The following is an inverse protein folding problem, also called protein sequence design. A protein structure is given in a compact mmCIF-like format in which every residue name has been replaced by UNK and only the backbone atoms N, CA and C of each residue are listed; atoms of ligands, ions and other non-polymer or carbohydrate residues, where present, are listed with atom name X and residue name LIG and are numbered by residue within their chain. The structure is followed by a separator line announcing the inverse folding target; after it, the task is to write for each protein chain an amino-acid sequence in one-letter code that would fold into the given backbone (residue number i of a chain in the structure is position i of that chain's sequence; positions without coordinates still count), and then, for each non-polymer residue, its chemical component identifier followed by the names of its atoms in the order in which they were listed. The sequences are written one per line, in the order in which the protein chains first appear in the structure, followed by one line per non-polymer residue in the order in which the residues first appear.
data_IF_592191711021
#
_entry.id   IF_592191711021
#
_cell.length_a   1.000
_cell.length_b   1.000
_cell.length_c   1.000
_cell.angle_alpha   90.00
_cell.angle_beta   90.00
_cell.angle_gamma   90.00
#
_symmetry.space_group_name_H-M   'P 1'
#
loop_
_entity.id
_entity.type
_entity.pdbx_description
1 polymer ?
#
# COMPACT_ATOMS: atom_id res chain seq x y z
N UNK A 1 7.71 -12.67 -22.93
CA UNK A 1 8.10 -11.94 -21.71
C UNK A 1 7.89 -10.26 -22.37
N UNK A 2 6.87 -10.04 -21.41
CA UNK A 2 6.64 -8.33 -21.60
C UNK A 2 8.03 -7.56 -20.89
N UNK A 3 8.28 -6.69 -21.77
CA UNK A 3 9.83 -5.97 -21.07
C UNK A 3 8.83 -4.95 -19.96
N UNK A 4 9.63 -4.41 -18.67
CA UNK A 4 9.41 -3.84 -17.83
C UNK A 4 7.89 -4.03 -17.25
N UNK A 5 7.42 -5.61 -16.87
CA UNK A 5 6.39 -5.63 -16.43
C UNK A 5 6.92 -6.27 -15.09
N UNK A 6 6.20 -5.86 -13.76
CA UNK A 6 6.18 -6.29 -12.47
C UNK A 6 4.59 -7.62 -12.52
N UNK A 7 5.30 -8.43 -12.23
CA UNK A 7 3.73 -9.20 -12.51
C UNK A 7 3.38 -10.21 -11.15
N UNK A 8 1.68 -9.72 -10.39
CA UNK A 8 1.53 -9.67 -9.56
C UNK A 8 0.35 -10.90 -9.81
N UNK A 9 -0.03 -11.83 -8.74
CA UNK A 9 -1.20 -12.58 -8.08
C UNK A 9 -2.48 -12.47 -8.50
N UNK A 10 -3.45 -13.45 -8.74
CA UNK A 10 -4.87 -12.88 -8.18
C UNK A 10 -5.28 -13.49 -6.84
N UNK A 11 -5.10 -12.44 -5.61
CA UNK A 11 -5.82 -13.38 -4.36
C UNK A 11 -6.81 -12.63 -4.16
N UNK A 12 -7.41 -14.30 -3.71
CA UNK A 12 -8.62 -14.44 -2.71
C UNK A 12 -8.69 -14.76 -1.79
N UNK A 13 -9.34 -13.98 -1.03
CA UNK A 13 -9.89 -14.11 0.55
C UNK A 13 -10.26 -15.56 0.87
N UNK A 14 -9.73 -16.15 1.43
CA UNK A 14 -9.97 -17.80 2.10
C UNK A 14 -11.28 -17.10 2.76
N UNK A 15 -11.54 -16.47 3.75
CA UNK A 15 -12.75 -16.44 4.41
C UNK A 15 -14.08 -15.71 3.35
N UNK A 16 -14.08 -14.98 2.49
CA UNK A 16 -15.07 -14.47 1.87
C UNK A 16 -15.42 -15.18 0.50
N UNK A 17 -13.99 -15.65 0.01
CA UNK A 17 -14.13 -16.35 -1.37
C UNK A 17 -14.08 -15.05 -2.58
N UNK A 18 -14.25 -13.29 -2.39
CA UNK A 18 -13.81 -12.33 -2.64
C UNK A 18 -12.30 -11.81 -2.83
N UNK A 19 -12.34 -11.82 -4.33
CA UNK A 19 -11.38 -10.68 -4.26
C UNK A 19 -9.95 -9.80 -3.47
N UNK A 20 -9.00 -10.32 -2.70
CA UNK A 20 -8.56 -9.52 -1.83
C UNK A 20 -7.30 -8.78 -2.30
N UNK A 21 -6.84 -9.11 -3.40
CA UNK A 21 -5.42 -8.40 -3.47
C UNK A 21 -5.57 -9.01 -4.67
N UNK A 22 -4.06 -8.48 -5.41
CA UNK A 22 -3.90 -8.37 -7.23
C UNK A 22 -3.03 -6.63 -7.45
N UNK A 23 -3.22 -6.61 -8.66
CA UNK A 23 -3.02 -5.16 -9.16
C UNK A 23 -4.65 -4.09 -8.77
N UNK A 24 -3.95 -3.52 -8.72
CA UNK A 24 -4.97 -2.29 -7.38
C UNK A 24 -4.48 -0.54 -7.91
N UNK A 25 -5.26 0.12 -8.42
CA UNK A 25 -5.64 1.67 -8.86
C UNK A 25 -5.49 2.14 -7.28
N UNK A 26 -4.47 2.80 -7.08
CA UNK A 26 -4.25 4.05 -6.35
C UNK A 26 -4.54 5.74 -6.48
N UNK A 27 -5.62 5.59 -5.97
CA UNK A 27 -5.37 7.18 -5.51
C UNK A 27 -4.89 8.32 -5.06
N UNK A 28 -4.11 8.81 -5.67
CA UNK A 28 -3.10 9.57 -5.17
C UNK A 28 -3.31 11.03 -4.08
N UNK A 29 -4.87 11.54 -4.96
CA UNK A 29 -5.26 12.48 -3.75
C UNK A 29 -6.21 12.16 -2.51
N UNK A 30 -6.35 10.57 -2.88
CA UNK A 30 -7.75 10.21 -1.76
C UNK A 30 -6.72 9.20 -0.61
N UNK A 31 -5.47 8.66 -1.20
CA UNK A 31 -5.03 7.63 -0.80
C UNK A 31 -5.96 6.00 -0.47
N UNK A 32 -7.34 6.03 -1.14
CA UNK A 32 -7.68 4.80 -1.54
C UNK A 32 -7.22 4.16 -2.72
N UNK A 33 -7.57 2.67 -2.29
CA UNK A 33 -7.21 1.56 -3.09
C UNK A 33 -8.30 1.47 -3.95
N UNK A 34 -8.26 0.58 -4.81
CA UNK A 34 -9.55 0.21 -5.50
C UNK A 34 -8.93 -0.91 -6.40
N UNK A 35 -9.78 -2.12 -5.88
CA UNK A 35 -9.55 -3.32 -6.11
C UNK A 35 -9.14 -4.10 -7.16
N UNK A 36 -9.00 -3.73 -8.51
CA UNK A 36 -9.12 -4.37 -9.96
C UNK A 36 -9.14 -5.25 -9.87
N UNK A 37 -8.61 -7.19 -9.20
CA UNK A 37 -8.82 -7.95 -9.57
C UNK A 37 -8.00 -8.54 -10.51
N UNK A 38 -7.94 -9.45 -11.92
CA UNK A 38 -7.16 -9.41 -12.51
C UNK A 38 -6.63 -8.08 -13.77
N UNK A 39 -5.45 -7.85 -14.57
CA UNK A 39 -6.01 -6.94 -15.47
C UNK A 39 -4.81 -6.28 -14.87
N UNK A 40 -4.63 -5.30 -15.38
CA UNK A 40 -4.10 -3.83 -15.01
C UNK A 40 -4.11 -2.60 -13.80
N UNK A 41 -2.82 -2.24 -13.11
CA UNK A 41 -3.36 -1.55 -11.92
C UNK A 41 -1.93 -0.33 -12.00
N UNK A 42 -1.96 0.08 -11.13
CA UNK A 42 -1.06 1.18 -10.73
C UNK A 42 0.24 1.06 -9.42
N UNK A 43 -0.38 -0.20 -8.50
CA UNK A 43 0.24 -0.52 -7.50
C UNK A 43 -0.22 -2.01 -6.94
N UNK A 44 0.61 -2.43 -6.75
CA UNK A 44 0.76 -3.90 -5.94
C UNK A 44 1.48 -4.42 -4.55
N UNK A 45 0.91 -4.74 -3.78
CA UNK A 45 1.48 -5.57 -3.23
C UNK A 45 2.53 -6.99 -2.99
N UNK A 46 3.52 -7.07 -1.96
CA UNK A 46 4.65 -8.33 -2.34
C UNK A 46 4.09 -9.37 -2.33
N UNK A 47 2.79 -9.44 -1.84
CA UNK A 47 2.21 -11.27 -1.16
C UNK A 47 2.59 -12.39 -2.66
N UNK A 48 2.26 -11.40 -3.36
CA UNK A 48 2.39 -12.50 -5.21
C UNK A 48 3.30 -11.75 -6.03
N UNK A 49 4.24 -10.86 -5.94
CA UNK A 49 4.97 -10.04 -6.56
C UNK A 49 6.11 -10.86 -7.27
N UNK A 50 6.29 -10.89 -8.68
CA UNK A 50 7.20 -11.78 -9.55
C UNK A 50 8.27 -10.52 -10.53
N UNK A 51 9.27 -9.99 -10.26
CA UNK A 51 10.29 -9.22 -11.00
C UNK A 51 10.90 -9.87 -11.13
N UNK A 52 12.17 -8.84 -12.48
CA UNK A 52 13.63 -9.31 -12.19
C UNK A 52 14.39 -8.35 -11.18
N UNK A 53 15.39 -9.23 -10.84
CA UNK A 53 16.27 -8.61 -9.76
C UNK A 53 16.98 -7.45 -10.44
N UNK A 54 17.06 -7.24 -11.69
CA UNK A 54 17.55 -5.75 -12.47
C UNK A 54 16.52 -4.88 -12.10
N UNK A 55 15.41 -5.18 -12.38
CA UNK A 55 13.95 -4.36 -12.05
C UNK A 55 14.05 -3.43 -11.02
N UNK A 56 14.24 -4.23 -9.75
CA UNK A 56 14.69 -3.99 -8.36
C UNK A 56 15.82 -3.07 -8.47
N UNK A 57 16.69 -2.88 -8.71
CA UNK A 57 18.34 -2.21 -8.67
C UNK A 57 17.84 -1.00 -9.60
N UNK A 58 17.24 -1.08 -10.95
CA UNK A 58 16.34 -0.16 -11.86
C UNK A 58 15.94 0.87 -11.10
N UNK A 59 14.36 -0.02 -10.15
CA UNK A 59 13.92 1.04 -9.71
C UNK A 59 14.59 1.97 -8.40
N UNK A 60 15.35 1.00 -7.51
CA UNK A 60 15.85 1.77 -6.85
C UNK A 60 15.26 1.32 -5.74
N UNK A 61 14.97 0.11 -5.21
CA UNK A 61 15.07 -1.14 -4.32
C UNK A 61 13.72 -0.43 -3.07
N UNK A 62 13.96 -0.56 -1.80
CA UNK A 62 12.82 -0.39 -0.42
C UNK A 62 13.88 0.57 -0.06
N UNK A 63 13.13 1.71 0.75
CA UNK A 63 13.50 2.18 2.05
C UNK A 63 13.39 2.37 3.27
N UNK A 64 13.76 1.56 3.77
CA UNK A 64 13.92 0.51 4.57
C UNK A 64 14.27 1.56 6.53
N UNK A 65 14.85 2.64 6.18
CA UNK A 65 14.53 3.68 6.99
C UNK A 65 13.45 4.53 7.42
N UNK A 66 12.49 5.00 5.58
CA UNK A 66 11.96 5.81 5.86
C UNK A 66 10.55 4.91 5.93
N UNK A 67 9.90 3.90 5.24
CA UNK A 67 9.21 3.06 5.23
C UNK A 67 9.54 1.64 5.94
N UNK A 68 9.89 1.36 7.04
CA UNK A 68 10.35 0.28 7.30
C UNK A 68 9.86 -0.71 7.72
N UNK A 69 8.34 -0.90 7.33
CA UNK A 69 7.57 -2.04 7.19
C UNK A 69 6.24 -1.46 6.22
N UNK A 70 5.06 -1.17 6.94
CA UNK A 70 3.64 -1.34 5.92
C UNK A 70 4.12 0.37 5.04
N UNK A 71 3.40 -0.18 3.92
CA UNK A 71 3.50 0.91 2.30
C UNK A 71 4.48 0.72 1.87
N UNK A 72 5.89 0.09 1.88
CA UNK A 72 7.14 0.21 1.74
C UNK A 72 6.88 -0.56 -0.13
N UNK A 73 6.03 -1.66 0.26
CA UNK A 73 5.60 -2.36 -1.23
C UNK A 73 4.74 -1.72 -2.15
N UNK A 74 3.48 -1.18 -1.77
CA UNK A 74 3.11 0.28 -2.48
C UNK A 74 4.11 1.27 -2.97
N UNK A 75 5.01 1.61 -2.06
CA UNK A 75 5.81 2.93 -2.61
C UNK A 75 6.28 2.45 -3.77
N UNK A 76 7.45 1.69 -3.22
CA UNK A 76 7.86 0.79 -4.75
C UNK A 76 7.13 0.33 -6.62
N UNK A 77 6.26 0.04 -5.90
CA UNK A 77 5.14 -0.65 -6.92
C UNK A 77 5.00 0.36 -7.87
N UNK A 78 4.23 1.62 -7.05
CA UNK A 78 3.95 2.73 -7.60
C UNK A 78 5.33 3.81 -7.94
N UNK A 79 6.23 3.67 -7.57
CA UNK A 79 7.49 4.26 -8.13
C UNK A 79 8.10 3.90 -9.06
N UNK A 80 7.72 2.40 -10.03
CA UNK A 80 7.43 1.64 -10.44
C UNK A 80 7.02 1.94 -11.90
N UNK A 81 5.73 1.99 -11.37
CA UNK A 81 4.58 2.97 -12.62
C UNK A 81 4.70 3.70 -12.84
N UNK A 82 4.70 4.56 -11.70
CA UNK A 82 5.01 6.41 -12.13
C UNK A 82 6.09 6.95 -12.36
N UNK A 83 6.95 5.99 -11.96
CA UNK A 83 8.40 7.48 -12.21
C UNK A 83 9.52 6.38 -13.41
N UNK A 84 9.24 4.94 -13.79
CA UNK A 84 9.88 4.04 -14.75
C UNK A 84 8.64 3.41 -15.62
N UNK A 85 7.57 3.81 -15.52
CA UNK A 85 6.94 3.22 -16.37
C UNK A 85 6.35 1.86 -16.59
N UNK A 86 6.80 1.43 -15.33
CA UNK A 86 6.25 -0.31 -15.55
C UNK A 86 4.70 -0.69 -15.71
N UNK A 87 4.64 -1.54 -15.94
CA UNK A 87 3.18 -1.89 -16.19
C UNK A 87 3.04 -3.23 -14.67
N UNK A 88 2.23 -2.63 -13.75
CA UNK A 88 1.91 -3.49 -13.03
C UNK A 88 0.84 -4.40 -13.26
N UNK A 89 0.85 -5.88 -13.58
CA UNK A 89 -0.13 -6.51 -14.14
C UNK A 89 -0.33 -8.12 -12.93
N UNK A 90 -1.89 -7.78 -13.12
CA UNK A 90 -2.11 -9.37 -12.46
C UNK A 90 -2.65 -10.45 -12.90
N UNK A 91 -2.13 -11.62 -13.25
CA UNK A 91 -2.55 -12.51 -13.95
C UNK A 91 -3.67 -13.47 -13.43
N UNK A 92 -4.69 -13.68 -13.52
CA UNK A 92 -5.36 -14.19 -12.90
C UNK A 92 -5.84 -15.93 -13.17
N UNK A 93 -4.64 -16.35 -13.82
CA UNK A 93 -4.13 -17.84 -13.76
C UNK A 93 -3.07 -18.13 -12.56
N UNK A 94 -2.28 -16.75 -11.62
CA UNK A 94 -1.64 -16.63 -10.85
C UNK A 94 -2.25 -16.89 -9.70
N UNK A 95 -3.28 -17.67 -9.03
CA UNK A 95 -4.41 -17.96 -7.68
C UNK A 95 -3.67 -18.08 -6.49
N UNK A 96 -3.89 -17.41 -5.64
CA UNK A 96 -3.29 -17.78 -4.37
C UNK A 96 -4.76 -17.16 -2.67
N UNK A 97 -4.96 -18.34 -2.04
CA UNK A 97 -5.55 -17.64 -0.69
C UNK A 97 -4.81 -17.28 -0.08
N UNK A 98 -5.77 -16.01 0.18
CA UNK A 98 -5.25 -14.88 1.10
C UNK A 98 -6.08 -15.18 2.86
N UNK A 99 -5.37 -15.52 4.01
CA UNK A 99 -5.82 -15.50 5.40
C UNK A 99 -5.74 -13.97 5.85
N UNK A 100 -6.78 -13.32 6.01
CA UNK A 100 -6.98 -12.29 6.77
C UNK A 100 -6.81 -11.84 7.72
N UNK A 101 -7.11 -13.23 8.80
CA UNK A 101 -6.86 -13.22 9.64
C UNK A 101 -5.57 -12.87 10.74
N UNK A 102 -4.65 -13.79 9.76
CA UNK A 102 -2.85 -13.81 9.91
C UNK A 102 -2.40 -12.19 9.53
N UNK A 103 -2.65 -11.10 9.13
CA UNK A 103 -2.82 -9.73 8.74
C UNK A 103 -2.79 -8.96 9.83
N UNK A 104 -1.83 -8.30 10.27
CA UNK A 104 -1.54 -7.37 11.39
C UNK A 104 -2.63 -6.83 12.37
N UNK A 105 -1.77 -5.65 13.03
CA UNK A 105 -3.08 -4.98 13.57
C UNK A 105 -3.78 -3.81 13.05
N UNK A 106 -4.79 -4.09 12.19
CA UNK A 106 -5.54 -3.47 11.14
C UNK A 106 -6.73 -2.78 11.86
N UNK A 107 -7.38 -2.82 12.86
CA UNK A 107 -7.89 -2.34 13.73
C UNK A 107 -7.97 -1.31 14.41
N UNK A 108 -8.87 -0.15 14.62
CA UNK A 108 -8.17 0.66 15.34
C UNK A 108 -8.66 0.73 16.98
N UNK A 109 -9.52 -0.32 17.61
CA UNK A 109 -10.26 -0.82 18.64
C UNK A 109 -9.39 -1.29 19.61
N UNK A 110 -7.97 -1.80 19.01
CA UNK A 110 -7.04 -2.73 19.59
C UNK A 110 -5.54 -2.05 19.94
N UNK A 111 -5.27 -0.18 19.35
CA UNK A 111 -4.09 0.19 18.98
C UNK A 111 -4.17 0.98 20.62
N UNK A 112 -3.33 0.63 21.04
CA UNK A 112 -2.93 1.88 22.12
C UNK A 112 -1.76 2.57 21.55
N UNK A 113 -1.14 3.99 22.37
CA UNK A 113 -0.14 5.20 21.67
C UNK A 113 0.98 4.30 21.62
N UNK A 114 1.47 3.45 22.00
CA UNK A 114 2.44 2.52 21.45
C UNK A 114 2.70 1.67 20.42
N UNK A 115 1.30 1.20 20.04
CA UNK A 115 1.52 0.44 19.03
C UNK A 115 0.57 1.35 17.81
N UNK A 116 0.02 2.23 18.16
CA UNK A 116 -0.30 3.78 16.89
C UNK A 116 1.54 3.87 16.66
N UNK A 117 2.31 4.60 16.79
CA UNK A 117 3.57 4.73 16.32
C UNK A 117 4.53 3.83 16.04
N UNK A 118 4.12 2.41 16.26
CA UNK A 118 5.36 1.88 15.80
C UNK A 118 5.46 1.00 14.38
N UNK A 119 6.28 0.78 13.81
CA UNK A 119 6.87 0.36 12.35
C UNK A 119 5.72 -0.60 12.19
N UNK A 120 5.05 -1.27 12.88
CA UNK A 120 4.02 -2.26 12.53
C UNK A 120 2.78 -1.72 11.96
N UNK A 121 2.67 -0.70 12.68
CA UNK A 121 1.15 -0.15 12.56
C UNK A 121 1.21 0.85 11.14
N UNK A 122 0.00 0.70 10.07
CA UNK A 122 -0.40 1.11 9.18
C UNK A 122 -1.69 2.31 9.24
N UNK A 123 -1.28 2.41 10.69
CA UNK A 123 -2.08 3.93 11.13
C UNK A 123 -1.19 4.80 11.79
N UNK A 124 0.03 4.71 11.77
CA UNK A 124 1.39 5.54 12.27
C UNK A 124 1.21 7.11 10.98
N UNK A 125 1.22 7.80 12.05
CA UNK A 125 0.86 8.99 11.22
C UNK A 125 2.54 9.53 10.55
N UNK A 126 3.34 9.81 11.00
CA UNK A 126 4.84 9.29 11.01
C UNK A 126 4.94 8.84 9.39
N UNK A 127 4.81 7.51 9.41
CA UNK A 127 5.20 7.15 7.55
C UNK A 127 4.21 6.85 6.89
N UNK A 128 2.64 7.51 7.17
CA UNK A 128 2.10 7.84 6.36
C UNK A 128 1.99 9.40 5.72
N UNK A 129 2.73 10.06 6.48
CA UNK A 129 3.00 10.96 5.43
C UNK A 129 4.27 11.01 4.78
N UNK A 130 5.76 10.17 5.34
CA UNK A 130 6.06 9.79 4.38
C UNK A 130 6.01 8.97 2.94
N UNK A 131 4.79 8.20 2.96
CA UNK A 131 4.38 7.52 1.83
C UNK A 131 3.95 8.54 0.58
N UNK A 132 2.99 10.08 1.51
CA UNK A 132 2.25 10.59 0.56
C UNK A 132 3.58 11.35 -0.38
N UNK A 133 4.78 11.48 0.15
CA UNK A 133 5.68 12.36 -0.19
C UNK A 133 6.56 11.55 -1.17
N UNK A 134 6.99 10.32 -0.64
CA UNK A 134 7.43 9.15 -1.80
C UNK A 134 7.04 8.80 -2.91
N UNK A 135 5.39 8.64 -2.79
CA UNK A 135 4.84 7.89 -3.77
C UNK A 135 3.77 8.94 -4.25
N UNK A 136 3.43 9.79 -4.08
CA UNK A 136 2.54 11.01 -5.12
C UNK A 136 3.14 11.76 -5.91
N UNK A 137 2.81 12.59 -7.04
CA UNK A 137 3.09 13.59 -8.06
C UNK A 137 2.94 14.65 -7.18
N UNK A 138 4.16 15.35 -7.86
CA UNK A 138 4.41 16.70 -6.96
C UNK A 138 3.62 17.82 -6.73
N UNK A 139 2.61 17.86 -7.57
CA UNK A 139 1.54 18.40 -8.22
C UNK A 139 0.09 18.64 -7.25
N UNK A 140 0.23 17.23 -7.01
CA UNK A 140 -0.97 16.39 -6.41
C UNK A 140 -0.43 15.92 -4.74
N UNK A 141 0.16 16.56 -3.85
CA UNK A 141 0.77 16.36 -2.81
C UNK A 141 -0.18 17.58 -1.77
N UNK A 142 0.03 18.36 -2.22
CA UNK A 142 -0.82 19.67 -1.35
C UNK A 142 -2.53 19.10 -1.09
N UNK A 143 -3.28 18.42 -2.37
CA UNK A 143 -4.46 18.12 -1.95
C UNK A 143 -4.54 17.01 -1.32
N UNK A 144 -3.25 15.85 -1.35
CA UNK A 144 -3.41 14.55 -0.89
C UNK A 144 -3.34 15.01 1.10
N UNK A 145 -2.54 16.18 1.39
CA UNK A 145 -2.07 16.49 2.47
C UNK A 145 -3.11 16.89 3.49
N UNK A 146 -3.88 17.86 2.55
CA UNK A 146 -5.98 18.49 2.71
C UNK A 146 -6.77 17.30 3.34
N UNK A 147 -6.46 16.32 2.03
CA UNK A 147 -7.13 15.05 2.56
C UNK A 147 -6.63 14.21 3.65
N UNK A 148 -5.94 13.93 3.67
CA UNK A 148 -5.23 13.15 4.96
C UNK A 148 -5.70 14.14 6.30
N UNK A 149 -4.93 15.61 6.30
CA UNK A 149 -5.67 15.83 7.64
C UNK A 149 -7.31 16.20 7.65
N UNK A 150 -7.88 16.28 6.80
CA UNK A 150 -9.29 16.03 7.02
C UNK A 150 -10.02 14.79 8.18
N UNK A 151 -9.05 13.79 7.42
CA UNK A 151 -9.58 12.33 7.68
C UNK A 151 -9.13 12.24 9.41
N UNK A 152 -8.14 12.84 9.50
CA UNK A 152 -7.27 12.68 10.97
C UNK A 152 -8.42 13.59 11.68
N UNK A 153 -8.72 14.71 11.30
CA UNK A 153 -9.60 15.58 11.75
C UNK A 153 -10.90 14.63 12.27
N UNK A 154 -11.48 14.12 10.94
CA UNK A 154 -12.74 13.28 11.00
C UNK A 154 -12.78 12.34 12.52
N UNK A 155 -11.43 11.85 12.55
CA UNK A 155 -11.36 10.38 13.74
C UNK A 155 -10.70 11.41 14.33
N UNK A 156 -11.01 12.40 15.11
CA UNK A 156 -10.04 13.35 16.64
C UNK A 156 -10.79 12.22 18.22
N UNK A 157 -11.52 12.04 17.64
CA UNK A 157 -11.97 11.13 19.11
C UNK A 157 -12.14 9.63 19.43
N UNK A 158 -11.21 8.90 18.01
CA UNK A 158 -11.01 7.50 18.10
C UNK A 158 -9.29 8.25 18.51
N UNK A 159 -8.50 8.92 17.59
CA UNK A 159 -7.11 9.26 18.35
C UNK A 159 -7.10 10.20 19.23
N UNK A 160 -7.83 10.50 20.26
CA UNK A 160 -7.98 10.96 21.37
C UNK A 160 -8.11 9.70 22.27
N UNK A 161 -8.54 8.57 22.38
CA UNK A 161 -9.05 7.52 22.48
C UNK A 161 -7.67 6.65 22.73
N UNK A 162 -6.84 6.86 21.64
CA UNK A 162 -6.04 6.01 21.20
C UNK A 162 -4.83 6.50 22.02
N UNK A 163 -4.70 7.88 22.12
CA UNK A 163 -3.60 8.18 22.98
C UNK A 163 -3.79 8.62 24.66
N UNK A 164 -5.11 7.96 25.01
CA UNK A 164 -5.33 8.06 26.41
C UNK A 164 -5.00 6.56 27.06
N UNK A 165 -5.00 5.46 26.17
CA UNK A 165 -4.61 4.47 26.40
C UNK A 165 -3.41 3.66 26.30
#
# INVERSE_FOLDING_TARGET
TREHTLLTGYGVSRQTGKVFDGAVDYDFATMKVKRGGAGEGNCASTRSLFFRISDFITIGGFHPVLLPHYGSDYEWTIRAWRKYGYTIYCDENLKYLVDEETTGDNFYDKLTRKKLFSKRSMSNPLYKFTMIFLSTPARVIPKTIVNQLKRVYKKREIFKTIIKR
#
